data_IF_685145025097
#
_entry.id   IF_685145025097
#
_cell.length_a   1.000
_cell.length_b   1.000
_cell.length_c   1.000
_cell.angle_alpha   90.00
_cell.angle_beta   90.00
_cell.angle_gamma   90.00
#
_symmetry.space_group_name_H-M   'P 1'
#
loop_
_entity.id
_entity.type
_entity.pdbx_description
1 polymer ?
#
# COMPACT_ATOMS: atom_id res chain seq x y z
N UNK A 1 -10.58 -2.32 30.89
CA UNK A 1 -9.55 -2.36 29.39
C UNK A 1 -10.14 -2.85 28.57
N UNK A 2 -10.77 -2.74 27.42
CA UNK A 2 -11.24 -3.85 26.33
C UNK A 2 -10.30 -4.54 25.19
N UNK A 3 -9.15 -5.84 25.77
CA UNK A 3 -8.46 -6.05 25.47
C UNK A 3 -9.07 -6.44 23.74
N UNK A 4 -8.27 -6.07 22.59
CA UNK A 4 -8.72 -6.77 21.55
C UNK A 4 -8.50 -7.89 20.96
N UNK A 5 -9.02 -9.00 21.45
CA UNK A 5 -8.47 -10.33 21.57
C UNK A 5 -8.01 -10.83 20.20
N UNK A 6 -8.56 -10.36 18.88
CA UNK A 6 -8.35 -10.62 17.62
C UNK A 6 -7.16 -9.70 17.14
N UNK A 7 -7.50 -8.60 16.61
CA UNK A 7 -6.13 -7.81 16.13
C UNK A 7 -5.07 -8.20 16.88
N UNK A 8 -3.89 -8.62 16.14
CA UNK A 8 -2.34 -8.88 16.92
C UNK A 8 -2.11 -7.64 16.01
N UNK A 9 -0.77 -7.18 16.42
CA UNK A 9 0.55 -6.16 16.18
C UNK A 9 2.04 -6.54 15.92
N UNK A 10 2.14 -6.58 15.00
CA UNK A 10 3.64 -7.42 14.92
C UNK A 10 4.46 -6.47 14.01
N UNK A 11 6.11 -6.53 15.12
CA UNK A 11 7.01 -5.67 14.77
C UNK A 11 7.92 -6.31 13.93
N UNK A 12 8.23 -5.81 12.74
CA UNK A 12 9.31 -6.20 11.87
C UNK A 12 10.54 -5.19 11.83
N UNK A 13 11.70 -5.18 12.78
CA UNK A 13 12.61 -3.98 12.89
C UNK A 13 13.49 -4.05 11.49
N UNK A 14 13.47 -2.99 11.27
CA UNK A 14 14.26 -1.91 10.29
C UNK A 14 15.35 -1.63 10.60
N UNK A 15 16.30 -1.67 9.78
CA UNK A 15 17.73 -1.08 9.84
C UNK A 15 19.30 -1.97 9.53
N UNK A 16 20.14 -1.57 9.83
CA UNK A 16 21.38 -2.21 9.97
C UNK A 16 21.37 -2.61 8.14
N UNK A 17 21.68 -3.45 7.38
CA UNK A 17 21.59 -3.37 6.04
C UNK A 17 20.83 -2.84 4.91
N UNK A 18 19.40 -2.23 5.82
CA UNK A 18 18.52 -1.77 5.04
C UNK A 18 18.54 -0.12 4.75
N UNK A 19 19.23 0.64 5.66
CA UNK A 19 19.90 1.58 6.42
C UNK A 19 21.00 2.13 4.77
N UNK A 20 21.84 1.10 4.50
CA UNK A 20 22.57 1.33 3.31
C UNK A 20 21.86 1.33 1.69
N UNK A 21 21.22 0.92 2.28
CA UNK A 21 20.70 0.97 0.30
C UNK A 21 19.86 2.60 0.10
N UNK A 22 19.91 2.52 -1.34
CA UNK A 22 19.71 3.57 -1.31
C UNK A 22 17.80 3.50 -1.65
N UNK A 23 16.88 4.35 -1.16
CA UNK A 23 15.76 3.97 -1.37
C UNK A 23 14.94 4.17 -3.47
N UNK A 24 15.93 4.52 -3.89
CA UNK A 24 15.51 4.57 -5.15
C UNK A 24 16.61 3.16 -5.81
N UNK A 25 17.32 2.44 -5.11
CA UNK A 25 17.98 1.38 -5.68
C UNK A 25 16.87 0.35 -6.68
N UNK A 26 16.04 0.19 -5.62
CA UNK A 26 14.71 -0.96 -6.10
C UNK A 26 13.40 -0.03 -5.53
N UNK A 27 12.31 -0.81 -6.55
CA UNK A 27 11.41 -0.18 -6.16
C UNK A 27 10.78 0.51 -5.00
N UNK A 28 11.12 -0.86 -3.45
CA UNK A 28 10.58 -0.48 -2.43
C UNK A 28 11.81 0.20 -1.96
N UNK A 29 11.21 1.66 -1.30
CA UNK A 29 11.68 2.55 -1.32
C UNK A 29 11.94 3.09 0.57
N UNK A 30 11.21 1.97 1.57
CA UNK A 30 11.13 2.05 2.96
C UNK A 30 12.43 1.99 2.96
N UNK A 31 13.47 2.69 3.37
CA UNK A 31 15.07 2.08 3.70
C UNK A 31 15.26 3.07 5.50
N UNK A 32 16.41 3.51 5.23
CA UNK A 32 17.07 4.67 5.90
C UNK A 32 16.09 5.44 6.05
N UNK A 33 15.39 6.08 8.12
CA UNK A 33 14.49 6.43 8.76
C UNK A 33 13.75 5.81 9.50
N UNK A 34 13.30 4.49 9.00
CA UNK A 34 12.34 3.42 9.21
C UNK A 34 13.10 2.61 10.56
N UNK A 35 12.18 2.74 11.76
CA UNK A 35 12.46 1.92 12.19
C UNK A 35 12.05 0.47 12.57
N UNK A 36 10.58 0.62 12.20
CA UNK A 36 10.30 -1.06 11.96
C UNK A 36 9.12 -0.98 11.04
N UNK A 37 8.74 -1.88 10.19
CA UNK A 37 7.55 -2.43 9.49
C UNK A 37 6.64 -2.64 10.72
N UNK A 38 5.23 -2.50 10.46
CA UNK A 38 4.35 -2.46 12.06
C UNK A 38 3.36 -3.39 11.06
N UNK A 39 2.91 -4.28 11.30
CA UNK A 39 1.64 -5.41 10.32
C UNK A 39 0.16 -5.09 11.58
N UNK A 40 -0.68 -4.62 10.84
CA UNK A 40 -1.98 -5.57 12.00
C UNK A 40 -2.82 -6.41 11.07
N UNK A 41 -2.56 -7.67 11.93
CA UNK A 41 -3.35 -9.04 11.40
C UNK A 41 -4.71 -9.07 12.03
N UNK A 42 -5.54 -10.12 11.89
CA UNK A 42 -7.06 -10.32 12.40
C UNK A 42 -7.36 -11.35 11.33
N UNK A 43 -6.74 -12.69 12.30
CA UNK A 43 -7.39 -13.81 11.85
C UNK A 43 -8.43 -13.91 12.50
N UNK A 44 -9.51 -14.71 11.66
CA UNK A 44 -10.69 -15.46 12.38
C UNK A 44 -11.28 -16.75 12.10
N UNK A 45 -12.06 -17.61 12.59
CA UNK A 45 -12.75 -18.71 12.57
C UNK A 45 -13.74 -18.99 11.54
N UNK A 46 -14.76 -17.41 12.33
CA UNK A 46 -16.03 -17.54 11.89
C UNK A 46 -16.37 -17.28 10.36
N UNK A 47 -17.24 -18.26 9.46
CA UNK A 47 -17.74 -17.95 8.18
C UNK A 47 -18.89 -16.82 7.96
N UNK A 48 -19.33 -16.39 6.86
CA UNK A 48 -19.94 -15.82 6.47
C UNK A 48 -19.91 -14.20 6.39
N UNK A 49 -20.34 -13.30 5.92
CA UNK A 49 -20.05 -11.98 5.40
C UNK A 49 -20.51 -11.00 7.04
N UNK A 50 -21.36 -11.68 7.76
CA UNK A 50 -21.42 -10.43 8.77
C UNK A 50 -19.91 -10.68 10.14
N UNK A 51 -19.51 -12.08 10.18
CA UNK A 51 -18.39 -11.97 10.76
C UNK A 51 -16.80 -11.57 9.95
N UNK A 52 -17.03 -11.51 8.39
CA UNK A 52 -15.92 -11.14 8.05
C UNK A 52 -16.38 -9.38 7.77
N UNK A 53 -17.13 -8.91 7.87
CA UNK A 53 -17.88 -7.25 8.23
C UNK A 53 -17.17 -7.37 9.54
N UNK A 54 -17.09 -7.53 10.59
CA UNK A 54 -17.06 -7.48 11.87
C UNK A 54 -15.16 -7.06 12.13
N UNK A 55 -15.00 -8.62 11.51
CA UNK A 55 -13.22 -8.45 11.74
C UNK A 55 -12.58 -7.68 11.00
N UNK A 56 -13.18 -7.23 9.53
CA UNK A 56 -12.06 -6.18 8.72
C UNK A 56 -12.68 -4.78 9.36
N UNK A 57 -13.87 -4.39 10.39
CA UNK A 57 -14.06 -3.38 10.76
C UNK A 57 -13.19 -3.13 11.92
N UNK A 58 -12.95 -4.29 12.45
CA UNK A 58 -11.93 -4.51 13.65
C UNK A 58 -10.89 -3.95 13.56
N UNK A 59 -10.12 -4.48 12.38
CA UNK A 59 -8.42 -4.25 11.37
C UNK A 59 -8.94 -2.73 11.15
N UNK A 60 -9.67 -2.25 10.77
CA UNK A 60 -9.82 -0.49 10.35
C UNK A 60 -9.74 0.42 11.42
N UNK A 61 -10.37 0.00 12.51
CA UNK A 61 -10.33 0.58 14.01
C UNK A 61 -9.50 0.81 14.61
N UNK A 62 -8.64 -0.33 14.35
CA UNK A 62 -7.31 -0.53 14.86
C UNK A 62 -6.59 0.56 14.29
N UNK A 63 -6.48 0.26 12.97
CA UNK A 63 -5.73 1.34 11.98
C UNK A 63 -5.74 2.42 12.09
N UNK A 64 -7.05 3.14 11.88
CA UNK A 64 -7.56 4.54 12.55
C UNK A 64 -6.44 4.80 13.93
N UNK A 65 -6.83 4.01 14.98
CA UNK A 65 -6.38 4.30 16.31
C UNK A 65 -5.03 4.27 15.94
N UNK A 66 -4.45 3.75 15.37
CA UNK A 66 -2.47 3.49 15.49
C UNK A 66 -1.60 4.78 14.50
N UNK A 67 -3.16 5.32 13.82
CA UNK A 67 -2.41 6.99 12.62
C UNK A 67 -1.57 8.11 13.14
N UNK A 68 -1.68 8.41 14.47
CA UNK A 68 -0.72 9.39 14.44
C UNK A 68 0.68 9.05 15.08
N UNK A 69 0.68 7.79 15.39
CA UNK A 69 2.29 6.85 15.76
C UNK A 69 2.42 6.44 14.50
N UNK A 70 2.01 6.38 13.50
CA UNK A 70 2.99 5.79 12.26
C UNK A 70 3.54 6.83 11.44
N UNK A 71 4.31 6.60 10.19
CA UNK A 71 4.55 7.49 9.32
C UNK A 71 3.52 8.50 8.88
N UNK A 72 3.79 10.09 8.35
CA UNK A 72 2.74 10.62 8.14
C UNK A 72 2.36 10.98 6.96
N UNK A 73 3.15 10.58 5.69
CA UNK A 73 2.70 10.53 4.44
C UNK A 73 1.78 8.66 4.10
N UNK A 74 1.95 7.59 5.53
CA UNK A 74 1.16 6.62 5.61
C UNK A 74 1.42 5.61 4.62
N UNK A 75 3.06 5.24 5.03
CA UNK A 75 3.47 4.47 3.91
C UNK A 75 3.04 2.92 3.88
N UNK A 76 3.38 2.41 3.08
CA UNK A 76 2.21 0.94 3.01
C UNK A 76 3.65 -0.06 2.25
N UNK A 77 3.56 -1.69 2.88
CA UNK A 77 4.25 -2.22 1.75
C UNK A 77 3.39 -3.23 0.67
N UNK A 78 4.02 -3.48 -0.31
CA UNK A 78 3.00 -3.56 -1.46
C UNK A 78 2.60 -5.32 -1.44
N UNK A 79 3.56 -6.27 -0.37
CA UNK A 79 3.24 -7.63 -0.25
C UNK A 79 2.24 -7.73 1.10
N UNK A 80 1.77 -7.01 1.59
CA UNK A 80 0.96 -6.73 2.42
C UNK A 80 -0.53 -5.87 1.64
N UNK A 81 -0.99 -6.59 0.58
CA UNK A 81 -2.04 -5.77 0.10
C UNK A 81 -3.12 -5.28 0.78
N UNK A 82 -3.57 -4.61 0.68
CA UNK A 82 -4.71 -3.00 1.22
C UNK A 82 -5.33 -2.43 0.51
N UNK A 83 -6.78 -2.59 -0.38
CA UNK A 83 -7.38 -2.21 -0.83
C UNK A 83 -7.99 -1.08 -0.29
N UNK A 84 -8.12 -0.88 1.30
CA UNK A 84 -8.76 0.52 1.46
C UNK A 84 -7.94 1.71 1.59
N UNK A 85 -6.67 1.37 0.93
CA UNK A 85 -5.81 2.28 0.64
C UNK A 85 -6.17 3.03 -1.31
N UNK A 86 -6.87 2.30 -1.59
CA UNK A 86 -7.43 3.18 -2.99
C UNK A 86 -7.26 1.75 -4.09
N UNK A 87 -7.96 2.26 -4.84
CA UNK A 87 -8.02 0.79 -6.28
C UNK A 87 -8.33 2.06 -7.31
N UNK A 88 -7.67 1.80 -7.98
CA UNK A 88 -7.93 2.15 -9.65
C UNK A 88 -9.58 1.66 -10.75
N UNK A 89 -10.06 1.32 -11.26
CA UNK A 89 -11.15 1.64 -12.16
C UNK A 89 -10.85 1.53 -13.93
N UNK A 90 -9.23 1.37 -14.42
CA UNK A 90 -9.06 1.39 -15.22
C UNK A 90 -9.40 2.16 -16.27
N UNK A 91 -9.85 3.60 -16.11
CA UNK A 91 -10.41 4.74 -16.59
C UNK A 91 -8.91 5.98 -16.90
N UNK A 92 -10.17 6.84 -17.60
CA UNK A 92 -8.95 8.00 -18.20
C UNK A 92 -8.47 8.37 -16.69
N UNK A 93 -8.50 8.23 -15.64
CA UNK A 93 -8.27 9.03 -14.12
C UNK A 93 -7.34 7.64 -13.60
N UNK A 94 -6.79 6.72 -14.50
CA UNK A 94 -6.51 5.48 -13.86
C UNK A 94 -5.09 5.87 -12.88
N UNK A 95 -4.05 7.37 -13.84
CA UNK A 95 -2.88 7.39 -13.43
C UNK A 95 -3.10 8.28 -11.58
N UNK A 96 -4.32 8.88 -11.64
CA UNK A 96 -4.82 10.26 -10.56
C UNK A 96 -5.45 9.03 -9.72
N UNK A 97 -6.08 7.62 -9.17
CA UNK A 97 -6.49 7.01 -8.83
C UNK A 97 -5.37 6.28 -8.05
N UNK A 98 -4.53 5.66 -9.18
CA UNK A 98 -3.10 4.92 -8.52
C UNK A 98 -2.04 5.72 -8.07
N UNK A 99 -1.97 6.78 -7.96
CA UNK A 99 -1.25 7.63 -7.20
C UNK A 99 -1.93 7.65 -5.82
N UNK A 100 -2.92 7.30 -5.43
CA UNK A 100 -3.71 7.56 -3.85
C UNK A 100 -2.74 6.53 -3.21
N UNK A 101 -2.04 5.14 -3.91
CA UNK A 101 -1.87 3.96 -3.15
C UNK A 101 -0.66 3.84 -3.57
N UNK A 102 0.16 4.41 -4.87
CA UNK A 102 1.30 4.07 -5.51
C UNK A 102 2.03 5.10 -4.71
N UNK A 103 1.95 6.08 -4.09
CA UNK A 103 3.29 6.97 -3.36
C UNK A 103 3.03 6.18 -1.89
N UNK A 104 1.89 5.61 -1.46
CA UNK A 104 1.92 4.82 -0.33
C UNK A 104 2.89 4.05 -0.56
N UNK A 105 2.80 2.70 -1.05
CA UNK A 105 3.68 1.64 -1.59
C UNK A 105 4.99 2.05 -2.48
N UNK A 106 5.05 2.95 -3.08
CA UNK A 106 6.31 3.34 -3.89
C UNK A 106 7.28 4.58 -3.46
N UNK A 107 6.66 5.89 -2.66
CA UNK A 107 7.16 7.09 -2.76
C UNK A 107 7.34 7.49 -4.23
N UNK A 108 8.80 8.06 -4.00
CA UNK A 108 9.16 8.51 -5.51
C UNK A 108 9.44 7.86 -5.92
N UNK A 109 9.34 6.58 -6.02
CA UNK A 109 9.65 5.44 -7.10
C UNK A 109 8.72 5.24 -8.01
N UNK A 110 7.54 5.60 -7.94
CA UNK A 110 6.48 5.73 -8.39
C UNK A 110 6.21 6.05 -9.65
N UNK A 111 6.91 7.07 -9.82
CA UNK A 111 6.63 8.00 -11.18
C UNK A 111 7.29 7.19 -12.56
N UNK A 112 9.05 6.75 -12.30
CA UNK A 112 9.24 5.74 -12.91
C UNK A 112 8.62 4.49 -12.91
N UNK A 113 8.02 4.02 -12.22
CA UNK A 113 7.49 2.48 -12.67
C UNK A 113 6.23 3.01 -13.10
N UNK A 114 5.66 4.00 -13.23
CA UNK A 114 4.56 4.66 -14.71
C UNK A 114 5.47 4.72 -15.53
N UNK A 115 6.71 5.70 -15.90
CA UNK A 115 7.15 5.43 -17.21
C UNK A 115 7.63 4.23 -17.47
N UNK A 116 8.16 3.05 -16.84
CA UNK A 116 8.58 1.42 -17.42
C UNK A 116 7.29 0.58 -17.91
N UNK A 117 6.38 0.67 -17.10
CA UNK A 117 4.39 -0.02 -17.10
C UNK A 117 4.22 0.52 -18.58
N UNK A 118 4.76 2.23 -18.84
CA UNK A 118 4.26 2.64 -20.11
C UNK A 118 5.12 2.47 -21.74
N UNK A 119 6.34 1.76 -21.78
CA UNK A 119 6.94 1.39 -22.18
C UNK A 119 6.57 -0.14 -22.43
N UNK A 120 6.48 -0.80 -21.54
CA UNK A 120 6.87 -2.26 -21.50
C UNK A 120 5.54 -2.68 -21.74
N UNK A 121 4.19 -2.15 -21.67
CA UNK A 121 2.89 -2.65 -21.83
C UNK A 121 2.20 -1.20 -22.11
N UNK A 122 2.38 -0.54 -22.68
CA UNK A 122 1.53 0.59 -23.33
C UNK A 122 0.06 0.60 -23.23
N UNK A 123 -0.73 -0.90 -23.51
CA UNK A 123 -2.22 -1.20 -24.07
C UNK A 123 -2.61 -1.76 -22.32
N UNK A 124 -2.08 -1.51 -21.11
CA UNK A 124 -1.97 -1.83 -19.72
C UNK A 124 -2.58 -3.12 -19.82
N UNK A 125 -2.22 -4.33 -20.42
CA UNK A 125 -2.21 -5.41 -20.72
C UNK A 125 -2.32 -6.16 -19.00
N UNK A 126 -1.29 -6.17 -18.50
CA UNK A 126 -0.97 -6.73 -17.12
C UNK A 126 -1.84 -5.23 -15.97
N UNK A 127 -3.02 -6.04 -16.20
CA UNK A 127 -3.74 -4.57 -14.68
C UNK A 127 -4.81 -5.81 -13.95
N UNK A 128 -4.68 -5.03 -12.87
CA UNK A 128 -5.38 -5.19 -11.69
C UNK A 128 -5.60 -3.90 -10.98
N UNK A 129 -6.85 -4.13 -9.55
CA UNK A 129 -7.24 -2.73 -9.00
C UNK A 129 -6.47 -1.92 -8.20
N UNK A 130 -5.23 -2.46 -8.03
CA UNK A 130 -3.93 -1.43 -7.55
C UNK A 130 -2.62 -1.75 -8.49
N UNK A 131 -2.33 -2.34 -10.00
CA UNK A 131 -1.88 -2.02 -10.70
C UNK A 131 -0.84 -0.55 -11.33
N UNK A 132 0.12 -0.77 -11.31
CA UNK A 132 0.90 0.61 -11.84
C UNK A 132 0.50 1.14 -12.90
N UNK A 133 -0.79 2.05 -13.06
CA UNK A 133 -1.33 3.01 -14.31
C UNK A 133 0.13 2.91 -15.71
N UNK A 134 -0.51 3.32 -16.81
CA UNK A 134 0.40 3.69 -17.66
C UNK A 134 -0.06 5.35 -18.26
N UNK A 135 0.84 5.88 -18.78
CA UNK A 135 0.44 7.33 -18.68
C UNK A 135 -0.41 7.74 -19.36
N UNK A 136 -0.99 8.81 -19.10
CA UNK A 136 -2.26 9.25 -19.97
C UNK A 136 -1.73 9.59 -21.39
N UNK A 137 -2.29 9.19 -22.62
CA UNK A 137 -2.50 9.44 -24.06
C UNK A 137 -2.23 10.90 -24.13
N UNK A 138 -0.99 11.63 -24.36
CA UNK A 138 -0.69 12.72 -24.20
C UNK A 138 -2.07 13.54 -25.58
N UNK A 139 -3.14 14.25 -24.45
CA UNK A 139 -4.34 14.78 -25.69
C UNK A 139 -5.52 15.53 -24.95
N UNK A 140 -5.37 15.42 -23.42
CA UNK A 140 -6.65 16.36 -22.49
C UNK A 140 -5.79 17.15 -21.03
N UNK A 141 -5.43 17.98 -21.29
CA UNK A 141 -4.87 19.06 -20.47
C UNK A 141 -6.32 20.38 -21.18
#
# INVERSE_FOLDING_TARGET
MKELETPILKFFPYGGIMNDISPSAKPFPHRAGNIALVEIATNWNQTGAEAATYYINLTRKFYGYITPFVSKSREAYLNYRDFDLGIKHNGPNSYSEAASYGLKYFKNNFDRLVEIKSKVDPEDFFRNEQSIPVLPLTGSI
#
